data_IF_853835150432
#
_entry.id   IF_853835150432
#
_cell.length_a   1.000
_cell.length_b   1.000
_cell.length_c   1.000
_cell.angle_alpha   90.00
_cell.angle_beta   90.00
_cell.angle_gamma   90.00
#
_symmetry.space_group_name_H-M   'P 1'
#
loop_
_entity.id
_entity.type
_entity.pdbx_description
1 polymer ?
#
# COMPACT_ATOMS: atom_id res chain seq x y z
N UNK A 1 4.16 17.53 -1.69
CA UNK A 1 3.99 17.08 -0.54
C UNK A 1 5.22 16.43 0.21
N UNK A 2 4.60 16.21 1.87
CA UNK A 2 5.14 15.08 2.26
C UNK A 2 4.48 14.72 3.65
N UNK A 3 3.92 13.27 3.34
CA UNK A 3 2.99 12.34 4.33
C UNK A 3 4.41 12.22 5.94
N UNK A 4 3.65 12.33 6.90
CA UNK A 4 4.45 11.76 8.05
C UNK A 4 3.52 11.02 9.18
N UNK A 5 3.77 10.46 10.55
CA UNK A 5 3.19 9.72 11.51
C UNK A 5 2.57 8.42 10.98
N UNK A 6 3.17 7.40 9.93
CA UNK A 6 3.13 6.43 9.50
C UNK A 6 3.43 5.72 10.62
N UNK A 7 1.93 4.78 11.52
CA UNK A 7 2.51 4.15 12.26
C UNK A 7 3.40 2.71 12.33
N UNK A 8 4.07 2.53 12.82
CA UNK A 8 4.95 1.14 12.99
C UNK A 8 4.28 0.05 12.33
N UNK A 9 3.18 -0.29 13.02
CA UNK A 9 2.64 -1.46 12.61
C UNK A 9 1.76 -1.44 11.17
N UNK A 10 1.97 -0.27 10.63
CA UNK A 10 1.74 -0.83 9.34
C UNK A 10 2.82 -1.06 8.14
N UNK A 11 3.95 -1.39 8.80
CA UNK A 11 5.08 -1.93 8.45
C UNK A 11 5.28 -3.35 8.57
N UNK A 12 4.11 -3.92 9.26
CA UNK A 12 4.07 -5.40 9.64
C UNK A 12 3.67 -6.58 8.60
N UNK A 13 2.13 -5.86 8.16
CA UNK A 13 1.54 -6.33 7.07
C UNK A 13 2.34 -6.63 5.94
N UNK A 14 2.57 -7.81 5.67
CA UNK A 14 3.07 -8.01 4.08
C UNK A 14 2.21 -9.16 3.11
N UNK A 15 2.65 -8.76 1.86
CA UNK A 15 1.87 -9.77 0.86
C UNK A 15 3.10 -9.63 0.08
N UNK A 16 3.37 -10.83 -0.21
CA UNK A 16 4.40 -11.34 -0.95
C UNK A 16 5.73 -10.51 -1.12
N UNK A 17 6.05 -10.39 0.73
CA UNK A 17 7.31 -10.01 0.90
C UNK A 17 7.40 -8.34 0.53
N UNK A 18 6.39 -7.59 0.54
CA UNK A 18 6.38 -6.74 1.17
C UNK A 18 5.25 -5.77 1.24
N UNK A 19 5.11 -4.76 2.07
CA UNK A 19 4.05 -4.07 2.25
C UNK A 19 2.82 -3.50 1.63
N UNK A 20 1.64 -3.10 1.98
CA UNK A 20 0.88 -2.52 0.79
C UNK A 20 1.53 -1.29 0.43
N UNK A 21 2.15 -0.59 1.75
CA UNK A 21 2.48 0.86 0.81
C UNK A 21 3.33 0.50 0.20
N UNK A 22 4.66 0.00 0.47
CA UNK A 22 5.31 -0.20 -0.80
C UNK A 22 5.41 -0.80 -1.83
N UNK A 23 4.31 -1.45 -2.18
CA UNK A 23 3.42 -1.89 -3.53
C UNK A 23 2.79 -0.84 -3.91
N UNK A 24 2.07 0.33 -3.48
CA UNK A 24 1.60 1.15 -3.98
C UNK A 24 2.79 1.82 -4.64
N UNK A 25 3.83 2.56 -3.64
CA UNK A 25 4.77 3.17 -3.72
C UNK A 25 5.38 3.00 -5.37
N UNK A 26 6.02 1.46 -5.86
CA UNK A 26 6.49 0.94 -6.91
C UNK A 26 5.64 1.42 -8.05
N UNK A 27 4.17 0.79 -7.62
CA UNK A 27 3.28 0.96 -8.93
C UNK A 27 3.15 2.35 -9.08
N UNK A 28 2.69 2.99 -8.29
CA UNK A 28 2.42 4.68 -8.18
C UNK A 28 3.72 5.41 -9.08
N UNK A 29 4.20 4.99 -10.02
CA UNK A 29 4.97 6.01 -10.74
C UNK A 29 5.33 5.90 -12.15
N UNK A 30 5.38 7.28 -12.63
CA UNK A 30 5.53 7.33 -14.27
C UNK A 30 6.94 6.44 -14.69
N UNK A 31 6.12 5.32 -15.36
CA UNK A 31 7.18 4.31 -16.11
C UNK A 31 6.88 3.73 -17.43
N UNK A 32 7.73 4.44 -18.26
CA UNK A 32 7.43 3.68 -19.63
C UNK A 32 8.12 2.10 -19.95
N UNK A 33 7.32 0.72 -20.24
CA UNK A 33 8.41 -0.01 -20.72
C UNK A 33 9.11 -0.12 -22.06
N UNK A 34 10.25 -0.71 -21.85
CA UNK A 34 11.11 -0.35 -22.51
C UNK A 34 11.28 -1.20 -24.02
N UNK A 35 10.84 -2.23 -24.03
CA UNK A 35 9.97 -3.28 -25.05
C UNK A 35 8.75 -2.71 -26.07
N UNK A 36 7.87 -2.77 -25.51
CA UNK A 36 6.83 -2.24 -25.79
C UNK A 36 6.40 -0.40 -26.17
N UNK A 37 7.25 0.29 -25.32
CA UNK A 37 7.44 1.71 -25.24
C UNK A 37 5.57 2.28 -24.32
N UNK A 38 4.88 1.01 -24.25
CA UNK A 38 4.06 1.71 -23.31
C UNK A 38 4.21 2.16 -21.74
N UNK A 39 3.53 3.98 -21.73
CA UNK A 39 3.90 5.02 -20.79
C UNK A 39 2.63 4.12 -20.06
N UNK A 40 3.19 3.75 -19.13
CA UNK A 40 2.54 3.61 -17.37
C UNK A 40 2.20 5.14 -16.51
N UNK A 41 0.95 5.74 -16.55
CA UNK A 41 1.39 6.70 -16.06
C UNK A 41 -0.22 7.19 -14.87
N UNK A 42 0.08 6.93 -13.76
CA UNK A 42 -0.68 6.76 -12.64
C UNK A 42 -1.37 7.91 -12.33
N UNK A 43 -0.95 8.95 -12.42
CA UNK A 43 -1.71 10.39 -12.50
C UNK A 43 -3.35 10.35 -13.43
N UNK A 44 -3.16 9.10 -14.65
CA UNK A 44 -4.59 9.54 -14.93
C UNK A 44 -5.44 8.68 -14.42
N UNK A 45 -4.83 7.97 -13.18
CA UNK A 45 -6.27 6.98 -12.32
C UNK A 45 -6.89 7.63 -11.30
N UNK A 46 -6.37 8.94 -11.07
CA UNK A 46 -6.60 9.28 -9.78
C UNK A 46 -7.53 11.24 -10.24
N UNK A 47 -8.66 11.46 -9.66
CA UNK A 47 -9.38 13.04 -10.36
C UNK A 47 -8.18 14.18 -9.77
N UNK A 48 -7.89 13.83 -8.61
CA UNK A 48 -6.90 15.29 -8.29
C UNK A 48 -5.72 14.74 -6.57
N UNK A 49 -5.10 15.19 -6.50
CA UNK A 49 -4.20 15.11 -5.87
C UNK A 49 -4.75 14.59 -4.25
N UNK A 50 -5.81 14.94 -3.82
CA UNK A 50 -6.30 15.00 -2.52
C UNK A 50 -7.44 13.39 -2.43
N UNK A 51 -7.61 12.85 -3.80
CA UNK A 51 -8.17 11.58 -4.24
C UNK A 51 -6.51 10.15 -4.20
N UNK A 52 -5.30 11.31 -3.95
CA UNK A 52 -4.34 9.71 -4.24
C UNK A 52 -3.88 9.76 -2.24
N UNK A 53 -3.69 10.92 -2.16
CA UNK A 53 -3.69 11.02 -0.19
C UNK A 53 -4.59 10.16 0.13
N UNK A 54 -5.84 10.59 -0.14
CA UNK A 54 -6.71 9.25 0.84
C UNK A 54 -6.88 7.76 0.37
N UNK A 55 -6.09 7.71 -0.75
CA UNK A 55 -5.77 5.86 -1.49
C UNK A 55 -5.22 5.26 -0.23
N UNK A 56 -3.14 6.76 -0.34
CA UNK A 56 -2.66 6.44 0.90
C UNK A 56 -2.99 6.29 2.67
N UNK A 57 -3.85 7.13 2.94
CA UNK A 57 -4.68 7.06 3.85
C UNK A 57 -5.12 5.71 4.17
N UNK A 58 -6.26 5.50 3.60
CA UNK A 58 -7.00 3.74 3.41
C UNK A 58 -5.87 2.82 3.79
N UNK A 59 -4.69 2.76 2.87
CA UNK A 59 -3.69 1.69 2.97
C UNK A 59 -3.01 1.61 3.73
N UNK A 60 -2.74 2.77 4.63
CA UNK A 60 -2.33 2.87 6.26
C UNK A 60 -2.80 2.41 6.84
N UNK A 61 -4.30 2.79 6.94
CA UNK A 61 -5.28 1.98 7.97
C UNK A 61 -5.30 0.97 7.68
N UNK A 62 -5.80 0.13 6.45
CA UNK A 62 -6.14 -1.16 6.44
C UNK A 62 -4.37 -2.16 6.93
N UNK A 63 -3.87 -1.27 6.42
CA UNK A 63 -2.22 -2.13 7.31
C UNK A 63 -2.29 -2.25 8.68
N UNK A 64 -2.47 -1.77 9.37
CA UNK A 64 -2.63 -1.48 10.72
C UNK A 64 -3.62 -2.20 11.34
N UNK A 65 -5.06 -2.47 10.92
CA UNK A 65 -6.14 -2.98 10.82
C UNK A 65 -5.70 -4.51 10.27
N UNK A 66 -5.39 -4.58 9.96
CA UNK A 66 -4.49 -6.25 9.50
C UNK A 66 -3.81 -7.06 10.21
N UNK A 67 -2.92 -6.14 10.92
CA UNK A 67 -2.67 -6.67 11.86
C UNK A 67 -2.99 -7.04 13.53
N UNK A 68 -3.63 -6.17 13.63
CA UNK A 68 -5.24 -6.28 14.73
C UNK A 68 -5.79 -7.05 14.76
N UNK A 69 -6.38 -7.64 13.65
CA UNK A 69 -7.28 -8.50 13.15
C UNK A 69 -6.15 -10.43 13.41
N UNK A 70 -5.18 -10.23 13.03
CA UNK A 70 -4.08 -10.97 12.85
C UNK A 70 -3.92 -11.48 14.41
N UNK A 71 -3.81 -10.56 14.94
CA UNK A 71 -3.36 -10.97 16.26
C UNK A 71 -4.25 -11.29 17.13
N UNK A 72 -5.70 -11.26 17.15
CA UNK A 72 -7.04 -11.09 17.73
C UNK A 72 -7.12 -12.68 17.18
N UNK A 73 -6.84 -13.17 15.96
CA UNK A 73 -7.28 -15.13 15.59
C UNK A 73 -6.90 -15.82 16.69
N UNK A 74 -8.09 -16.85 16.86
CA UNK A 74 -7.37 -18.40 17.86
C UNK A 74 -6.22 -18.89 17.28
N UNK A 75 -5.49 -18.81 18.71
CA UNK A 75 -3.72 -19.78 17.97
C UNK A 75 -4.43 -21.07 17.06
N UNK A 76 -5.42 -21.65 17.21
CA UNK A 76 -5.72 -22.96 16.37
C UNK A 76 -5.45 -22.23 14.54
N UNK A 77 -5.93 -21.50 14.71
CA UNK A 77 -6.10 -20.67 13.58
C UNK A 77 -4.85 -19.73 13.21
N UNK A 78 -4.22 -19.06 13.71
CA UNK A 78 -3.30 -18.61 13.71
C UNK A 78 -1.90 -19.57 13.28
N UNK A 79 -1.96 -20.03 12.03
CA UNK A 79 -0.90 -20.93 11.84
C UNK A 79 0.27 -21.31 11.95
N UNK A 80 0.81 -22.62 13.37
CA UNK A 80 1.37 -23.08 13.72
C UNK A 80 1.34 -24.68 13.49
#
# INVERSE_FOLDING_TARGET
LRLKGIPPEAHRYQVNGRTPLGWFMDRYRITTDKHSGIRNDPNAWFPNEAAFIAAVERIVYLSVETVRIVEGLPRALAGG
#
